data_IF_852027832427
#
_entry.id   IF_852027832427
#
_cell.length_a   1.000
_cell.length_b   1.000
_cell.length_c   1.000
_cell.angle_alpha   90.00
_cell.angle_beta   90.00
_cell.angle_gamma   90.00
#
_symmetry.space_group_name_H-M   'P 1'
#
loop_
_entity.id
_entity.type
_entity.pdbx_description
1 polymer ?
#
# COMPACT_ATOMS: atom_id res chain seq x y z
N UNK A 1 15.58 -67.64 -16.22
CA UNK A 1 16.77 -66.59 -16.03
C UNK A 1 16.71 -65.31 -17.18
N UNK A 2 15.86 -64.29 -16.47
CA UNK A 2 16.72 -63.00 -16.06
C UNK A 2 16.76 -62.13 -17.17
N UNK A 3 16.73 -61.13 -17.67
CA UNK A 3 16.21 -60.00 -16.74
C UNK A 3 15.59 -58.60 -17.80
N UNK A 4 14.95 -57.75 -17.24
CA UNK A 4 14.13 -56.48 -17.45
C UNK A 4 15.68 -55.56 -17.51
N UNK A 5 15.03 -54.82 -18.55
CA UNK A 5 15.60 -53.42 -18.40
C UNK A 5 15.00 -52.34 -19.50
N UNK A 6 13.77 -51.94 -18.49
CA UNK A 6 13.05 -50.20 -18.97
C UNK A 6 14.61 -49.26 -18.88
N UNK A 7 13.82 -48.30 -19.71
CA UNK A 7 14.56 -47.39 -19.62
C UNK A 7 14.46 -46.26 -20.45
N UNK A 8 14.22 -44.86 -20.55
CA UNK A 8 12.80 -44.04 -20.71
C UNK A 8 12.57 -42.94 -21.63
N UNK A 9 11.37 -42.41 -21.36
CA UNK A 9 10.76 -41.27 -22.15
C UNK A 9 11.92 -40.03 -22.14
N UNK A 10 12.24 -39.79 -23.39
CA UNK A 10 12.46 -38.61 -23.88
C UNK A 10 10.76 -37.21 -24.19
N UNK A 11 10.88 -36.79 -23.07
CA UNK A 11 9.80 -35.83 -22.87
C UNK A 11 10.35 -34.68 -21.70
N UNK A 12 10.87 -33.73 -22.34
CA UNK A 12 11.72 -32.38 -22.00
C UNK A 12 10.47 -31.53 -21.32
N UNK A 13 10.17 -31.52 -20.51
CA UNK A 13 8.64 -30.96 -19.48
C UNK A 13 8.81 -29.20 -19.92
N UNK A 14 7.84 -28.61 -19.17
CA UNK A 14 7.84 -27.30 -19.49
C UNK A 14 8.75 -26.67 -18.13
N UNK A 15 9.21 -25.65 -18.75
CA UNK A 15 9.76 -24.38 -17.61
C UNK A 15 9.11 -24.23 -16.43
N UNK A 16 9.60 -24.53 -15.42
CA UNK A 16 8.66 -24.23 -14.17
C UNK A 16 9.06 -22.55 -13.97
N UNK A 17 8.23 -21.95 -13.22
CA UNK A 17 8.05 -20.73 -12.94
C UNK A 17 9.38 -20.40 -12.04
N UNK A 18 9.97 -18.93 -12.67
CA UNK A 18 10.77 -18.49 -11.44
C UNK A 18 10.72 -18.30 -9.96
N UNK A 19 11.57 -18.91 -9.15
CA UNK A 19 11.37 -18.35 -7.75
C UNK A 19 11.21 -17.49 -7.28
N UNK A 20 10.17 -17.42 -6.58
CA UNK A 20 9.67 -16.34 -5.64
C UNK A 20 10.08 -16.05 -4.64
N UNK A 21 10.82 -14.63 -4.68
CA UNK A 21 11.67 -14.12 -3.49
C UNK A 21 11.03 -14.04 -2.76
N UNK A 22 10.64 -14.83 -1.80
CA UNK A 22 10.34 -14.68 -0.49
C UNK A 22 11.18 -13.68 0.19
N UNK A 23 10.30 -12.35 0.02
CA UNK A 23 10.75 -11.17 0.99
C UNK A 23 10.81 -11.64 2.71
N UNK A 24 11.60 -11.20 3.10
CA UNK A 24 11.66 -11.86 5.26
C UNK A 24 10.51 -10.61 5.26
N UNK A 25 10.02 -11.48 6.11
CA UNK A 25 8.95 -10.62 6.84
C UNK A 25 9.34 -9.39 7.69
N UNK A 26 8.94 -8.27 7.84
CA UNK A 26 9.20 -7.15 8.19
C UNK A 26 9.91 -7.49 9.44
N UNK A 27 11.69 -7.82 9.25
CA UNK A 27 12.23 -7.95 10.68
C UNK A 27 12.25 -7.15 11.60
N UNK A 28 11.81 -6.88 12.62
CA UNK A 28 11.74 -6.15 13.69
C UNK A 28 13.07 -6.67 14.17
N UNK A 29 14.04 -5.74 14.02
CA UNK A 29 15.28 -5.67 15.00
C UNK A 29 15.59 -4.43 15.47
N UNK A 30 15.49 -4.17 16.71
CA UNK A 30 15.75 -3.16 17.77
C UNK A 30 14.61 -2.22 17.89
N UNK A 31 13.33 -2.42 17.64
CA UNK A 31 12.45 -1.78 18.39
C UNK A 31 11.65 -0.18 17.27
N UNK A 32 12.50 -0.30 16.42
CA UNK A 32 12.40 0.24 15.32
C UNK A 32 11.86 -0.06 13.79
N UNK A 33 10.77 0.50 13.66
CA UNK A 33 10.34 -0.17 12.52
C UNK A 33 10.88 0.02 11.17
N UNK A 34 11.20 -0.81 10.75
CA UNK A 34 12.05 -0.75 9.09
C UNK A 34 11.06 -0.32 8.28
N UNK A 35 10.92 1.25 7.55
CA UNK A 35 10.34 1.09 6.38
C UNK A 35 10.99 1.53 4.94
N UNK A 36 10.50 1.21 3.58
CA UNK A 36 9.01 0.79 3.67
C UNK A 36 8.71 -0.62 4.23
N UNK A 37 7.66 -0.67 4.47
CA UNK A 37 6.29 -1.79 4.82
C UNK A 37 5.71 -2.22 4.01
N UNK A 38 6.06 -3.64 3.59
CA UNK A 38 5.60 -4.23 2.33
C UNK A 38 4.23 -5.22 3.31
N UNK A 39 2.79 -4.93 2.73
CA UNK A 39 1.51 -5.30 2.99
C UNK A 39 0.96 -5.79 1.97
N UNK A 40 1.39 -6.90 1.61
CA UNK A 40 0.67 -7.70 0.32
C UNK A 40 0.83 -6.06 -0.92
N UNK A 41 -0.36 -5.87 -2.09
CA UNK A 41 -0.66 -5.45 -2.51
C UNK A 41 -0.40 -3.86 -2.28
N UNK A 42 -0.56 -3.33 -1.01
CA UNK A 42 -0.02 -2.38 -0.53
C UNK A 42 1.52 -2.19 0.38
N UNK A 43 1.85 -0.76 0.20
CA UNK A 43 3.74 -0.56 0.80
C UNK A 43 3.39 0.61 1.66
N UNK A 44 3.58 0.60 2.87
CA UNK A 44 3.64 2.22 3.73
C UNK A 44 4.67 2.68 3.36
N UNK A 45 5.23 3.66 2.83
CA UNK A 45 6.42 4.13 2.78
C UNK A 45 6.68 5.67 4.12
N UNK A 46 5.87 6.00 4.82
CA UNK A 46 5.80 6.77 6.06
C UNK A 46 4.54 6.53 6.31
N UNK A 47 4.45 6.84 8.23
CA UNK A 47 3.38 6.97 8.80
C UNK A 47 2.57 8.01 9.20
N UNK A 48 3.56 9.06 9.03
CA UNK A 48 3.03 10.38 9.59
C UNK A 48 3.00 10.77 10.87
N UNK A 49 2.96 11.87 11.14
CA UNK A 49 2.59 12.53 12.94
C UNK A 49 1.18 11.87 13.05
N UNK A 50 0.06 12.06 13.79
CA UNK A 50 -0.99 11.99 14.30
C UNK A 50 -1.48 10.86 14.85
N UNK A 51 -2.71 11.18 15.42
CA UNK A 51 -2.95 9.90 15.93
C UNK A 51 -4.65 9.68 15.39
N UNK A 52 -4.83 8.35 15.26
CA UNK A 52 -5.65 7.78 14.82
C UNK A 52 -6.87 7.35 15.67
N UNK A 53 -7.58 8.15 16.63
CA UNK A 53 -8.38 8.24 17.15
C UNK A 53 -9.73 8.34 16.62
N UNK A 54 -10.95 7.98 17.64
CA UNK A 54 -12.76 7.97 17.54
C UNK A 54 -12.87 9.97 17.15
N UNK A 55 -12.24 10.35 16.18
CA UNK A 55 -13.07 11.19 15.86
C UNK A 55 -11.95 11.80 14.31
N UNK A 56 -10.99 11.06 13.40
CA UNK A 56 -9.51 10.85 13.28
C UNK A 56 -8.73 12.38 12.89
N UNK A 57 -8.27 12.68 13.25
CA UNK A 57 -6.79 13.54 12.50
C UNK A 57 -6.55 12.56 11.76
N UNK A 58 -5.90 12.95 10.45
CA UNK A 58 -5.54 11.95 9.63
C UNK A 58 -4.21 12.22 9.75
N UNK A 59 -3.11 10.89 9.85
CA UNK A 59 -1.67 11.07 9.86
C UNK A 59 -1.23 11.91 8.62
N UNK A 60 -0.90 13.40 9.11
CA UNK A 60 -0.27 13.92 8.64
C UNK A 60 1.49 13.69 8.04
N UNK A 61 1.62 13.32 6.83
CA UNK A 61 2.80 12.86 6.20
C UNK A 61 2.94 11.42 5.70
N UNK A 62 1.44 11.00 6.50
CA UNK A 62 1.23 9.75 6.19
C UNK A 62 1.36 9.16 4.49
N UNK A 63 2.07 8.31 3.89
CA UNK A 63 2.63 7.98 2.42
C UNK A 63 2.50 6.59 2.71
N UNK A 64 1.47 6.14 1.36
CA UNK A 64 1.90 4.48 1.10
C UNK A 64 1.39 4.66 -0.59
N UNK A 65 2.01 3.32 -0.89
CA UNK A 65 1.74 2.70 -2.48
C UNK A 65 0.61 1.41 -2.58
N UNK A 66 -0.03 1.71 -3.35
CA UNK A 66 -1.15 0.06 -3.51
C UNK A 66 -0.97 0.15 -5.16
N UNK A 67 -0.54 -1.08 -5.46
CA UNK A 67 -1.03 -1.50 -7.06
C UNK A 67 -2.70 -1.52 -7.21
N UNK A 68 -3.17 -0.98 -7.92
CA UNK A 68 -4.32 -0.55 -8.39
C UNK A 68 -4.79 -0.57 -9.62
N UNK A 69 -6.10 -0.74 -10.36
CA UNK A 69 -5.99 -0.73 -12.14
C UNK A 69 -6.02 0.37 -12.44
N UNK A 70 -5.01 0.91 -13.48
CA UNK A 70 -4.64 2.09 -14.12
C UNK A 70 -6.24 3.11 -14.86
N UNK A 71 -6.19 4.68 -14.64
CA UNK A 71 -7.48 5.16 -14.82
C UNK A 71 -7.41 5.62 -16.38
N UNK A 72 -5.14 5.29 -16.88
CA UNK A 72 -5.19 5.71 -17.67
C UNK A 72 -4.51 4.83 -19.54
N UNK A 73 -4.36 3.33 -18.63
CA UNK A 73 -4.77 2.22 -19.66
C UNK A 73 -5.27 1.35 -18.80
N UNK A 74 -6.77 1.15 -19.27
CA UNK A 74 -8.05 0.01 -19.46
C UNK A 74 -7.34 -1.36 -19.66
N UNK A 75 -7.32 -2.18 -18.05
CA UNK A 75 -6.57 -3.60 -18.58
C UNK A 75 -5.25 -3.68 -17.90
N UNK A 76 -4.43 -2.95 -17.27
CA UNK A 76 -3.07 -2.79 -16.30
C UNK A 76 -3.47 -1.94 -15.12
N UNK A 77 -2.34 -2.44 -14.39
CA UNK A 77 -2.58 -1.82 -13.05
C UNK A 77 -1.35 -1.34 -12.91
N UNK A 78 -1.21 -0.44 -12.62
CA UNK A 78 -0.41 1.16 -11.92
C UNK A 78 0.15 0.91 -10.42
N UNK A 79 1.00 1.52 -9.59
CA UNK A 79 1.14 1.96 -8.59
C UNK A 79 0.57 3.02 -8.22
N UNK A 80 -0.52 3.78 -7.52
CA UNK A 80 -1.12 4.53 -6.62
C UNK A 80 -0.36 5.05 -5.51
N UNK A 81 0.24 6.23 -5.17
CA UNK A 81 0.94 6.62 -4.13
C UNK A 81 -0.27 7.68 -3.50
N UNK A 82 -0.97 7.31 -2.41
CA UNK A 82 -1.58 7.77 -1.20
C UNK A 82 -0.59 8.67 -0.18
N UNK A 83 -1.01 9.68 -0.34
CA UNK A 83 -0.27 10.98 0.63
C UNK A 83 -1.53 11.76 2.06
N UNK A 84 -1.20 12.06 2.70
CA UNK A 84 -1.69 12.71 3.82
C UNK A 84 -0.87 14.21 3.95
N UNK A 85 -1.27 14.85 3.41
CA UNK A 85 -0.15 16.43 3.19
C UNK A 85 -0.88 17.39 4.53
N UNK A 86 -0.70 18.12 5.15
CA UNK A 86 -0.74 18.89 6.31
C UNK A 86 -2.03 19.31 5.59
N UNK A 87 -3.27 19.73 6.79
CA UNK A 87 -4.34 20.23 6.80
C UNK A 87 -5.55 18.78 6.53
N UNK A 88 -6.71 19.13 6.46
CA UNK A 88 -7.65 17.81 5.94
C UNK A 88 -7.32 17.50 4.16
N UNK A 89 -6.13 17.53 4.07
CA UNK A 89 -5.72 17.43 2.25
C UNK A 89 -4.86 15.78 2.29
N UNK A 90 -5.78 15.28 1.31
CA UNK A 90 -5.12 13.85 0.77
C UNK A 90 -5.24 14.02 -0.69
N UNK A 91 -4.29 13.13 -0.79
CA UNK A 91 -4.18 13.18 -2.50
C UNK A 91 -3.62 11.49 -2.74
N UNK A 92 -3.90 11.68 -3.94
CA UNK A 92 -3.89 10.05 -4.54
C UNK A 92 -3.02 10.32 -6.37
N UNK A 93 -1.59 9.92 -6.50
CA UNK A 93 -0.93 9.98 -7.50
C UNK A 93 -0.97 8.82 -8.05
N UNK A 94 -1.51 8.55 -9.76
CA UNK A 94 -0.77 7.18 -10.28
C UNK A 94 0.49 7.44 -10.69
N UNK A 95 1.49 6.74 -10.62
CA UNK A 95 2.80 6.47 -11.43
C UNK A 95 2.66 6.52 -12.83
N UNK A 96 1.32 6.13 -13.50
CA UNK A 96 1.58 6.32 -15.16
C UNK A 96 1.00 7.35 -15.54
N UNK A 97 0.30 8.45 -14.74
CA UNK A 97 -0.24 9.51 -14.66
C UNK A 97 0.22 10.91 -13.59
N UNK A 98 1.35 10.52 -13.72
CA UNK A 98 1.81 11.70 -12.31
C UNK A 98 1.28 13.11 -12.76
N UNK A 99 0.99 13.35 -13.63
CA UNK A 99 0.60 15.13 -14.08
C UNK A 99 -1.35 15.04 -13.14
N UNK A 100 -1.58 14.04 -13.35
CA UNK A 100 -3.46 14.26 -12.61
C UNK A 100 -3.04 13.30 -11.15
N UNK A 101 -3.27 14.67 -10.76
CA UNK A 101 -3.27 14.45 -9.14
C UNK A 101 -4.63 14.56 -8.48
N UNK A 102 -5.02 13.53 -7.56
CA UNK A 102 -6.81 13.78 -7.71
C UNK A 102 -6.38 13.88 -5.82
N UNK A 103 -6.62 15.11 -5.69
CA UNK A 103 -7.02 15.45 -4.34
C UNK A 103 -8.37 15.64 -3.70
N UNK A 104 -8.56 15.62 -2.37
CA UNK A 104 -9.73 15.72 -1.63
C UNK A 104 -9.10 15.98 -0.30
N UNK A 105 -10.29 16.18 0.43
CA UNK A 105 -10.32 16.83 2.23
C UNK A 105 -10.22 15.38 2.74
N UNK A 106 -10.67 14.16 2.31
CA UNK A 106 -10.64 12.51 3.20
C UNK A 106 -10.31 12.07 1.96
N UNK A 107 -9.42 10.55 2.05
CA UNK A 107 -9.44 9.33 1.70
C UNK A 107 -10.67 8.96 0.57
N UNK A 108 -11.36 9.14 1.39
CA UNK A 108 -13.02 8.80 0.80
C UNK A 108 -13.36 9.66 -0.30
N UNK A 109 -13.37 10.88 -0.20
CA UNK A 109 -13.03 11.84 -1.42
C UNK A 109 -11.98 12.02 -2.57
N UNK A 110 -10.70 11.28 -2.22
CA UNK A 110 -9.91 11.11 -3.13
C UNK A 110 -10.20 9.18 -3.75
N UNK A 111 -10.48 8.41 -2.94
CA UNK A 111 -11.09 7.34 -3.60
C UNK A 111 -12.38 7.37 -4.54
N UNK A 112 -13.34 8.22 -3.77
CA UNK A 112 -14.32 8.11 -4.98
C UNK A 112 -13.95 9.07 -6.22
N UNK A 113 -13.34 10.08 -6.26
CA UNK A 113 -12.81 10.50 -7.57
C UNK A 113 -11.65 9.42 -8.32
N UNK A 114 -10.88 8.99 -8.10
CA UNK A 114 -10.27 7.74 -8.41
C UNK A 114 -11.44 6.55 -9.10
N UNK A 115 -12.19 6.23 -8.19
CA UNK A 115 -13.69 5.29 -8.83
C UNK A 115 -14.15 6.02 -10.05
N UNK A 116 -14.11 7.28 -9.92
CA UNK A 116 -15.11 8.27 -11.10
C UNK A 116 -14.39 8.20 -12.19
N UNK A 117 -12.87 8.20 -12.06
CA UNK A 117 -11.96 8.95 -13.50
C UNK A 117 -11.65 7.12 -13.96
N UNK A 118 -11.92 5.67 -13.11
CA UNK A 118 -11.96 4.76 -13.48
C UNK A 118 -12.92 4.31 -14.55
N UNK A 119 -14.49 4.66 -14.24
CA UNK A 119 -15.43 4.88 -15.29
C UNK A 119 -15.56 5.70 -16.49
N UNK A 120 -14.78 6.67 -15.92
CA UNK A 120 -14.79 7.54 -17.37
C UNK A 120 -13.85 6.78 -18.22
N UNK A 121 -12.86 6.56 -18.20
CA UNK A 121 -11.95 5.84 -18.72
C UNK A 121 -13.01 3.98 -19.28
N UNK A 122 -13.58 4.10 -19.13
CA UNK A 122 -14.09 2.63 -19.47
C UNK A 122 -13.10 1.28 -18.58
N UNK A 123 -12.48 1.71 -17.15
CA UNK A 123 -11.38 0.64 -16.82
C UNK A 123 -12.61 -0.23 -15.80
N UNK A 124 -12.52 -1.56 -15.45
CA UNK A 124 -13.25 -2.12 -14.85
C UNK A 124 -12.07 -2.57 -13.78
N UNK A 125 -11.87 -2.49 -12.49
CA UNK A 125 -11.23 -3.43 -11.92
C UNK A 125 -11.24 -4.73 -11.11
N UNK A 126 -10.20 -5.02 -11.55
CA UNK A 126 -9.91 -6.88 -11.56
C UNK A 126 -10.12 -7.02 -10.25
N UNK A 127 -9.36 -6.31 -9.31
CA UNK A 127 -9.62 -6.46 -8.21
C UNK A 127 -11.40 -5.84 -7.70
N UNK A 128 -11.97 -6.18 -6.57
CA UNK A 128 -12.66 -5.96 -6.29
C UNK A 128 -12.87 -4.57 -6.12
N UNK A 129 -13.34 -3.97 -6.13
CA UNK A 129 -13.33 -1.79 -5.87
C UNK A 129 -13.23 -2.02 -4.00
N UNK A 130 -12.73 -0.98 -3.43
CA UNK A 130 -13.52 -0.88 -1.83
C UNK A 130 -14.81 -0.69 -2.51
N UNK A 131 -15.59 -0.79 -1.68
CA UNK A 131 -16.59 -0.12 -1.59
C UNK A 131 -16.96 1.66 -1.58
N UNK A 132 -17.50 2.27 -2.00
CA UNK A 132 -17.64 4.06 -1.46
C UNK A 132 -17.62 3.65 -0.16
N UNK A 133 -16.49 4.98 0.51
CA UNK A 133 -16.36 4.97 1.98
C UNK A 133 -15.25 4.04 2.39
N UNK A 134 -14.76 3.18 1.40
CA UNK A 134 -13.58 2.48 2.00
C UNK A 134 -12.61 3.24 1.55
N UNK A 135 -12.14 4.58 1.44
CA UNK A 135 -10.60 5.51 1.07
C UNK A 135 -9.45 4.96 2.47
N UNK A 136 -10.03 4.88 3.12
CA UNK A 136 -9.01 4.48 4.53
C UNK A 136 -8.69 3.18 4.14
N UNK A 137 -9.29 2.37 3.84
CA UNK A 137 -8.86 0.85 3.40
C UNK A 137 -7.89 1.63 2.33
N UNK A 138 -7.92 2.01 1.21
CA UNK A 138 -7.17 2.43 0.26
C UNK A 138 -5.94 2.86 0.67
N UNK A 139 -6.21 4.27 1.43
CA UNK A 139 -4.66 4.42 1.57
C UNK A 139 -3.99 3.46 2.47
N UNK A 140 -4.72 2.30 2.95
CA UNK A 140 -4.03 1.60 4.24
C UNK A 140 -4.10 1.73 5.90
N UNK A 141 -4.75 2.76 6.06
CA UNK A 141 -5.22 3.78 7.40
C UNK A 141 -5.87 2.45 8.06
N UNK A 142 -6.46 1.49 7.75
CA UNK A 142 -7.63 0.52 8.52
C UNK A 142 -6.52 -0.88 8.85
N UNK A 143 -5.38 -0.78 7.76
CA UNK A 143 -4.88 -2.05 8.18
C UNK A 143 -4.18 -1.93 9.52
N UNK A 144 -4.40 -3.61 10.42
CA UNK A 144 -4.17 -3.55 11.76
C UNK A 144 -2.63 -3.57 11.59
N UNK A 145 -1.74 -3.50 11.29
CA UNK A 145 -0.68 -3.35 11.28
C UNK A 145 -0.34 -1.61 11.49
N UNK A 146 -0.47 -1.28 10.61
CA UNK A 146 -0.89 0.32 10.51
C UNK A 146 -1.80 0.95 11.68
N UNK A 147 -2.59 0.53 11.75
CA UNK A 147 -3.39 0.61 13.05
C UNK A 147 -2.70 0.41 14.34
N UNK A 148 -2.08 -0.49 14.27
CA UNK A 148 -1.22 -0.53 16.03
C UNK A 148 0.00 -0.14 15.70
N UNK A 149 0.56 0.48 14.90
CA UNK A 149 1.03 1.76 14.88
C UNK A 149 1.12 2.97 15.53
N UNK A 150 -0.11 3.15 14.25
CA UNK A 150 -0.78 4.73 15.05
C UNK A 150 -1.37 5.06 16.47
N UNK A 151 -1.63 3.55 17.01
CA UNK A 151 -2.64 3.93 18.43
C UNK A 151 -1.37 3.67 19.20
N UNK A 152 -0.38 2.69 19.40
CA UNK A 152 1.01 2.35 19.95
C UNK A 152 2.01 2.92 19.76
N UNK A 153 2.39 3.96 18.99
CA UNK A 153 3.81 4.38 18.57
C UNK A 153 3.26 6.17 18.72
N UNK A 154 2.25 6.54 19.03
CA UNK A 154 1.92 7.98 19.34
C UNK A 154 2.95 8.55 20.89
N UNK A 155 3.02 7.54 21.50
CA UNK A 155 3.85 7.98 22.71
C UNK A 155 5.07 8.05 22.61
N UNK A 156 6.00 7.71 21.51
CA UNK A 156 7.21 7.62 21.38
C UNK A 156 8.34 8.40 20.62
N UNK A 157 7.61 8.68 19.70
CA UNK A 157 8.02 10.50 18.87
C UNK A 157 7.69 11.26 19.03
N UNK A 158 7.49 12.11 20.54
CA UNK A 158 7.55 13.27 21.09
C UNK A 158 8.24 12.74 21.85
N UNK A 159 9.76 13.14 22.15
CA UNK A 159 10.85 13.89 22.48
C UNK A 159 11.94 14.22 21.32
N UNK A 160 12.02 15.62 20.65
CA UNK A 160 12.92 16.45 20.55
C UNK A 160 13.15 16.21 21.62
N UNK A 161 14.73 15.78 22.25
CA UNK A 161 15.35 16.52 23.27
C UNK A 161 16.13 17.64 22.96
N UNK A 162 15.04 18.47 23.71
CA UNK A 162 15.17 19.77 24.32
C UNK A 162 16.33 19.74 25.77
N UNK A 163 16.98 18.92 25.55
CA UNK A 163 17.89 18.74 26.07
C UNK A 163 18.68 20.81 26.61
N UNK A 164 17.84 21.24 26.84
CA UNK A 164 18.70 22.72 27.01
C UNK A 164 18.83 22.76 28.35
N UNK A 165 19.91 23.04 28.65
CA UNK A 165 20.79 23.44 30.22
C UNK A 165 20.52 24.97 31.01
N UNK A 166 20.32 24.73 32.46
CA UNK A 166 20.14 25.90 33.15
C UNK A 166 20.87 24.71 34.70
#
# INVERSE_FOLDING_TARGET
PATILTSPEDASGPAGPPPAILRPPPCRRGGALTLPLALGPLTVHGLGVGSAGPGAILPVGFRSTRLFTSTRRPGRRCLYTCRVVAGPRCEIVSEDDPGRVLVGPTPDVCHGRLLQALGEAGARPRAMPPAPGAGDDFFGLTHPAVRRFLQGEARTFLRPEEEEED
#
